data_IF_941457683615
#
_entry.id   IF_941457683615
#
_cell.length_a   1.000
_cell.length_b   1.000
_cell.length_c   1.000
_cell.angle_alpha   90.00
_cell.angle_beta   90.00
_cell.angle_gamma   90.00
#
_symmetry.space_group_name_H-M   'P 1'
#
loop_
_entity.id
_entity.type
_entity.pdbx_description
1 polymer ?
#
# COMPACT_ATOMS: atom_id res chain seq x y z
N UNK A 1 16.09 11.80 34.26
CA UNK A 1 16.49 12.55 32.86
C UNK A 1 17.32 11.93 31.77
N UNK A 2 17.24 11.08 30.65
CA UNK A 2 17.31 10.19 29.84
C UNK A 2 18.48 11.06 28.76
N UNK A 3 19.86 11.00 29.42
CA UNK A 3 20.72 12.04 28.42
C UNK A 3 21.19 11.26 27.46
N UNK A 4 21.41 11.44 26.39
CA UNK A 4 21.85 10.19 24.98
C UNK A 4 23.12 11.15 24.52
N UNK A 5 24.18 10.98 25.00
CA UNK A 5 25.10 11.24 24.85
C UNK A 5 25.79 10.83 23.13
N UNK A 6 26.70 11.29 22.14
CA UNK A 6 27.07 11.40 21.29
C UNK A 6 28.70 11.53 21.08
N UNK A 7 29.00 10.45 20.40
CA UNK A 7 30.84 10.99 20.57
C UNK A 7 30.97 11.99 19.83
N UNK A 8 32.10 12.57 20.37
CA UNK A 8 32.65 13.43 19.76
C UNK A 8 33.16 13.44 18.56
N UNK A 9 33.35 14.62 17.36
CA UNK A 9 34.08 14.36 16.56
C UNK A 9 36.30 14.62 16.98
N UNK A 10 36.63 14.54 15.84
CA UNK A 10 38.79 14.25 16.17
C UNK A 10 38.25 15.54 14.92
N UNK A 11 39.51 16.44 15.29
CA UNK A 11 40.11 17.36 14.61
C UNK A 11 40.50 18.63 15.66
N UNK A 12 40.46 19.81 14.67
CA UNK A 12 40.95 20.71 15.08
C UNK A 12 39.99 21.42 16.38
N UNK A 13 40.85 22.12 17.50
CA UNK A 13 40.25 22.33 18.77
C UNK A 13 39.97 24.15 18.47
N UNK A 14 39.23 24.90 19.24
CA UNK A 14 39.29 25.91 19.76
C UNK A 14 40.55 26.83 19.91
N UNK A 15 41.43 25.78 20.62
CA UNK A 15 42.88 25.65 21.43
C UNK A 15 43.67 25.82 20.52
N UNK A 16 44.10 25.61 19.33
CA UNK A 16 44.80 25.50 17.91
C UNK A 16 45.13 24.28 18.15
N UNK A 17 44.72 22.95 19.00
CA UNK A 17 45.15 21.83 19.25
C UNK A 17 44.19 20.98 18.32
N UNK A 18 44.80 19.61 18.13
CA UNK A 18 44.24 18.50 17.09
C UNK A 18 44.09 17.34 17.92
N UNK A 19 42.83 17.03 18.18
CA UNK A 19 42.07 15.53 18.82
C UNK A 19 40.50 15.57 19.12
N UNK A 20 40.20 15.07 20.04
CA UNK A 20 38.15 14.60 20.45
C UNK A 20 38.31 15.99 21.26
N UNK A 21 36.67 16.38 20.49
CA UNK A 21 36.64 17.23 21.47
C UNK A 21 35.65 18.02 20.48
N UNK A 22 35.33 18.42 19.14
CA UNK A 22 34.92 18.80 18.38
C UNK A 22 33.30 18.33 18.55
N UNK A 23 32.56 19.28 17.72
CA UNK A 23 31.37 18.92 17.21
C UNK A 23 31.00 18.00 15.89
N UNK A 24 30.15 16.70 16.03
CA UNK A 24 29.98 16.26 15.13
C UNK A 24 29.34 17.40 13.66
N UNK A 25 29.95 16.64 12.54
CA UNK A 25 29.38 17.62 11.54
C UNK A 25 27.80 17.98 10.83
N UNK A 26 27.33 18.43 10.69
CA UNK A 26 25.72 18.37 10.48
C UNK A 26 25.29 17.27 9.96
N UNK A 27 25.59 16.71 8.91
CA UNK A 27 24.87 15.76 8.66
C UNK A 27 25.15 14.29 9.31
N UNK A 28 26.43 14.03 10.21
CA UNK A 28 26.19 13.16 11.01
C UNK A 28 25.35 13.46 12.15
N UNK A 29 25.37 14.60 12.54
CA UNK A 29 24.24 14.87 13.51
C UNK A 29 22.98 14.64 12.94
N UNK A 30 22.51 15.11 11.87
CA UNK A 30 20.97 14.38 11.30
C UNK A 30 20.81 13.12 10.83
N UNK A 31 21.82 12.35 10.64
CA UNK A 31 22.06 11.16 10.73
C UNK A 31 21.91 9.87 11.98
N UNK A 32 22.18 10.73 12.57
CA UNK A 32 21.96 10.00 14.17
C UNK A 32 20.79 10.47 14.70
N UNK A 33 20.36 11.91 14.35
CA UNK A 33 18.82 11.88 14.97
C UNK A 33 17.99 11.15 14.09
N UNK A 34 17.96 11.01 12.79
CA UNK A 34 17.06 9.80 11.74
C UNK A 34 16.96 8.57 12.00
N UNK A 35 18.31 7.86 12.26
CA UNK A 35 18.62 6.92 13.40
C UNK A 35 17.99 6.57 14.18
N UNK A 36 18.00 7.39 15.24
CA UNK A 36 17.16 7.35 16.54
C UNK A 36 15.31 7.65 16.28
N UNK A 37 15.30 8.16 15.49
CA UNK A 37 13.56 8.29 15.31
C UNK A 37 13.08 6.90 14.64
N UNK A 38 13.65 6.32 13.71
CA UNK A 38 13.49 5.46 12.91
C UNK A 38 13.44 4.16 13.82
N UNK A 39 14.57 4.27 14.71
CA UNK A 39 14.91 2.92 15.70
C UNK A 39 13.53 2.89 16.39
N UNK A 40 12.91 3.99 17.08
CA UNK A 40 11.60 4.35 18.04
C UNK A 40 10.60 4.75 16.77
N UNK A 41 9.94 4.43 16.22
CA UNK A 41 9.05 4.31 14.83
C UNK A 41 8.37 3.58 15.37
N UNK A 42 6.84 3.63 15.78
CA UNK A 42 6.08 2.47 15.78
C UNK A 42 5.94 1.30 15.10
N UNK A 43 5.99 1.18 13.58
CA UNK A 43 6.54 0.15 12.55
C UNK A 43 7.94 -0.05 12.16
N UNK A 44 9.51 0.48 13.03
CA UNK A 44 10.73 0.55 13.27
C UNK A 44 10.94 -1.05 12.77
N UNK A 45 11.94 -1.44 11.69
CA UNK A 45 12.22 -2.40 11.50
C UNK A 45 10.52 -3.41 11.33
N UNK A 46 9.70 -3.26 10.94
CA UNK A 46 8.77 -3.89 9.84
C UNK A 46 8.58 -3.36 8.53
N UNK A 47 8.09 -4.92 7.73
CA UNK A 47 8.01 -4.19 6.06
C UNK A 47 6.51 -4.38 6.36
N UNK A 48 6.40 -3.78 5.16
CA UNK A 48 4.95 -3.48 4.66
C UNK A 48 5.01 -3.41 3.27
N UNK A 49 3.66 -4.59 2.86
CA UNK A 49 3.58 -4.45 1.63
C UNK A 49 1.99 -3.76 0.96
N UNK A 50 2.22 -2.95 0.16
CA UNK A 50 1.05 -2.36 -0.37
C UNK A 50 0.89 -3.10 -1.50
N UNK A 51 -0.49 -3.21 -2.24
CA UNK A 51 -0.67 -3.17 -3.60
C UNK A 51 -1.58 -2.04 -3.77
N UNK A 52 -1.61 -1.27 -5.11
CA UNK A 52 -1.72 0.05 -5.40
C UNK A 52 -2.23 0.13 -6.80
N UNK A 53 -2.99 0.92 -7.26
CA UNK A 53 -3.49 1.49 -8.97
C UNK A 53 -4.46 0.09 -9.22
N UNK A 54 -5.00 0.08 -10.74
CA UNK A 54 -5.55 -0.27 -11.93
C UNK A 54 -4.64 -1.77 -11.97
N UNK A 55 -5.32 -2.62 -12.29
CA UNK A 55 -4.80 -3.83 -13.44
C UNK A 55 -5.31 -3.25 -14.75
N UNK A 56 -4.20 -3.47 -15.74
CA UNK A 56 -4.57 -2.99 -17.24
C UNK A 56 -4.43 -4.43 -17.85
N UNK A 57 -5.84 -5.27 -18.06
CA UNK A 57 -5.86 -6.48 -18.95
C UNK A 57 -5.79 -6.65 -20.34
N UNK A 58 -4.99 -6.52 -20.96
CA UNK A 58 -4.68 -5.94 -22.86
C UNK A 58 -5.56 -7.10 -23.59
N UNK A 59 -6.29 -6.56 -24.38
CA UNK A 59 -7.34 -6.80 -25.35
C UNK A 59 -6.23 -6.76 -26.99
N UNK A 60 -5.86 -6.07 -26.96
CA UNK A 60 -4.62 -5.40 -27.63
C UNK A 60 -3.84 -4.71 -27.72
N UNK A 61 -2.54 -4.25 -28.42
CA UNK A 61 -2.10 -3.14 -27.98
C UNK A 61 -2.56 -1.58 -27.97
N UNK A 62 -3.31 -1.62 -27.73
CA UNK A 62 -3.98 -0.31 -27.91
C UNK A 62 -5.18 -0.16 -26.33
N UNK A 63 -5.79 -0.83 -26.73
CA UNK A 63 -7.10 -1.27 -25.40
C UNK A 63 -6.91 -2.21 -24.76
N UNK A 64 -7.46 -2.39 -23.00
CA UNK A 64 -7.59 -2.80 -22.55
C UNK A 64 -9.00 -3.16 -21.52
N UNK A 65 -9.36 -4.08 -20.79
CA UNK A 65 -9.85 -4.01 -19.24
C UNK A 65 -9.19 -3.71 -18.07
N UNK A 66 -10.18 -2.55 -17.73
CA UNK A 66 -9.39 -2.41 -16.38
C UNK A 66 -10.51 -1.08 -15.22
N UNK A 67 -9.57 -0.86 -14.25
CA UNK A 67 -10.85 0.34 -13.43
C UNK A 67 -10.19 1.42 -13.14
N UNK A 68 -11.36 2.09 -12.66
CA UNK A 68 -10.87 3.87 -12.95
C UNK A 68 -9.78 4.03 -11.76
N UNK A 69 -9.16 3.73 -10.97
CA UNK A 69 -8.55 3.53 -10.37
C UNK A 69 -7.03 4.61 -10.12
N UNK A 70 -7.09 5.38 -9.72
CA UNK A 70 -5.83 6.49 -10.13
C UNK A 70 -4.19 5.88 -9.02
N UNK A 71 -4.55 4.85 -8.16
CA UNK A 71 -3.50 4.91 -7.17
C UNK A 71 -2.85 5.43 -5.64
N UNK A 72 -3.94 6.66 -6.02
CA UNK A 72 -3.89 7.60 -4.94
C UNK A 72 -4.14 7.22 -3.08
N UNK A 73 -4.76 6.03 -3.32
CA UNK A 73 -5.14 5.47 -1.96
C UNK A 73 -3.64 4.99 -1.33
N UNK A 74 -3.71 3.87 -2.33
CA UNK A 74 -2.21 3.21 -2.31
C UNK A 74 -0.86 3.75 -1.93
N UNK A 75 -0.61 4.64 -2.65
CA UNK A 75 0.21 6.24 -2.65
C UNK A 75 0.38 6.41 -0.84
N UNK A 76 -1.06 7.09 -0.82
CA UNK A 76 -1.18 7.43 0.69
C UNK A 76 -0.94 6.72 1.95
N UNK A 77 -1.00 5.65 1.64
CA UNK A 77 -0.68 4.43 2.55
C UNK A 77 0.78 4.14 2.49
N UNK A 78 1.41 3.82 1.47
CA UNK A 78 2.68 3.57 1.41
C UNK A 78 3.71 4.96 1.83
N UNK A 79 3.37 6.05 2.12
CA UNK A 79 3.57 7.15 2.64
C UNK A 79 3.35 7.12 4.44
N UNK A 80 2.30 6.72 4.37
CA UNK A 80 1.89 7.15 5.61
C UNK A 80 2.82 5.44 6.55
N UNK A 81 3.40 4.26 5.92
CA UNK A 81 3.71 3.61 6.00
C UNK A 81 5.38 3.68 6.72
N UNK A 82 6.07 4.33 5.77
CA UNK A 82 7.25 4.88 5.58
C UNK A 82 7.66 6.37 6.87
N UNK A 83 6.23 6.82 7.07
CA UNK A 83 6.37 7.99 8.08
C UNK A 83 6.04 7.03 9.47
N UNK A 84 5.74 6.21 9.72
CA UNK A 84 5.67 5.05 10.91
C UNK A 84 6.64 4.43 11.00
N UNK A 85 7.98 4.50 10.09
CA UNK A 85 9.41 3.97 10.19
C UNK A 85 9.53 2.98 9.35
N UNK A 86 8.65 1.99 8.79
CA UNK A 86 8.41 0.82 8.62
C UNK A 86 9.07 0.89 6.97
N UNK A 87 9.85 -0.21 6.59
CA UNK A 87 9.92 -0.87 5.27
C UNK A 87 9.37 -1.11 4.25
N UNK A 88 9.18 -0.18 3.55
CA UNK A 88 7.91 -0.42 2.79
C UNK A 88 7.76 -0.41 1.07
N UNK A 89 7.11 -1.56 0.54
CA UNK A 89 7.16 -2.46 -0.82
C UNK A 89 6.08 -1.61 -1.30
N UNK A 90 6.04 -0.95 -2.63
CA UNK A 90 5.24 -0.78 -3.14
C UNK A 90 4.71 -1.70 -4.53
N UNK A 91 3.26 -1.99 -4.56
CA UNK A 91 3.29 -2.84 -5.98
C UNK A 91 2.55 -2.31 -6.42
N UNK A 92 2.60 -1.53 -7.54
CA UNK A 92 1.74 -0.60 -8.27
C UNK A 92 1.17 -0.68 -9.73
N UNK A 93 0.31 -0.92 -10.10
CA UNK A 93 -0.36 -0.73 -11.60
C UNK A 93 -0.24 0.56 -11.98
N UNK A 94 -0.57 0.54 -13.44
CA UNK A 94 -0.44 2.02 -14.61
C UNK A 94 -1.36 2.68 -13.27
N UNK A 95 -0.56 3.96 -13.56
CA UNK A 95 -0.37 5.17 -12.78
C UNK A 95 -0.01 6.97 -13.30
N UNK A 96 -0.22 7.89 -13.11
CA UNK A 96 0.85 9.02 -13.69
C UNK A 96 0.82 9.84 -11.94
N UNK A 97 1.34 8.72 -10.95
CA UNK A 97 1.75 9.55 -9.98
C UNK A 97 3.22 9.56 -9.81
N UNK A 98 4.02 10.86 -9.28
CA UNK A 98 4.94 11.01 -8.93
C UNK A 98 5.70 10.38 -8.24
N UNK A 99 6.16 8.75 -8.73
CA UNK A 99 7.21 8.08 -8.27
C UNK A 99 8.67 8.08 -7.93
N UNK A 100 9.09 8.86 -8.62
CA UNK A 100 10.20 9.26 -8.86
C UNK A 100 11.47 9.37 -7.59
N UNK A 101 10.78 9.87 -6.66
CA UNK A 101 11.37 10.66 -5.81
C UNK A 101 10.93 10.11 -4.16
N UNK A 102 10.55 8.89 -4.06
CA UNK A 102 9.71 8.23 -2.99
C UNK A 102 10.30 7.62 -2.66
N UNK A 103 10.53 7.43 -1.16
CA UNK A 103 11.65 7.28 -0.25
C UNK A 103 11.91 5.42 -0.11
N UNK A 104 10.75 4.72 -0.94
CA UNK A 104 10.63 3.04 -0.52
C UNK A 104 10.76 2.81 -1.87
N UNK A 105 10.84 1.20 -1.68
CA UNK A 105 10.84 0.35 -2.91
C UNK A 105 9.47 0.56 -3.81
N UNK A 106 9.79 0.57 -4.88
CA UNK A 106 8.27 0.52 -5.92
C UNK A 106 8.49 -0.51 -7.12
N UNK A 107 7.42 -1.39 -6.94
CA UNK A 107 7.45 -2.39 -8.23
C UNK A 107 6.18 -2.17 -9.06
N UNK A 108 6.45 -1.34 -10.40
CA UNK A 108 5.88 -1.01 -11.37
C UNK A 108 5.16 -2.78 -11.97
N UNK A 109 3.78 -2.77 -12.49
CA UNK A 109 3.22 -4.02 -13.26
C UNK A 109 2.15 -3.29 -13.44
N UNK A 110 1.43 -4.50 -14.92
CA UNK A 110 0.53 -3.63 -15.65
C UNK A 110 -0.63 -4.66 -15.46
N UNK A 111 -0.52 -6.06 -15.48
CA UNK A 111 -1.74 -7.29 -15.08
C UNK A 111 -2.15 -7.55 -13.60
N UNK A 112 -3.47 -8.62 -13.50
CA UNK A 112 -3.33 -8.53 -12.25
C UNK A 112 -2.46 -9.74 -12.27
N UNK A 113 -2.32 -10.96 -13.53
CA UNK A 113 -0.62 -11.61 -13.07
C UNK A 113 0.62 -11.40 -12.57
N UNK A 114 1.05 -10.22 -13.10
CA UNK A 114 1.90 -9.77 -12.99
C UNK A 114 1.77 -8.96 -11.34
N UNK A 115 0.96 -8.51 -11.39
CA UNK A 115 0.76 -7.89 -9.52
C UNK A 115 0.58 -9.12 -8.55
N UNK A 116 -0.09 -10.62 -9.25
CA UNK A 116 -0.17 -11.54 -7.94
C UNK A 116 1.32 -12.53 -8.10
N UNK A 117 2.36 -12.25 -9.10
CA UNK A 117 3.57 -12.61 -9.44
C UNK A 117 4.07 -11.98 -8.24
N UNK A 118 4.56 -11.06 -8.24
CA UNK A 118 4.89 -9.66 -7.22
C UNK A 118 4.98 -9.99 -5.44
N UNK A 119 3.13 -9.90 -5.78
CA UNK A 119 2.76 -10.17 -4.00
C UNK A 119 3.20 -11.59 -3.92
N UNK A 120 2.88 -12.57 -4.52
CA UNK A 120 3.31 -13.79 -3.68
C UNK A 120 5.06 -14.13 -3.61
N UNK A 121 5.66 -13.54 -4.25
CA UNK A 121 7.12 -13.64 -4.23
C UNK A 121 7.83 -12.92 -2.90
N UNK A 122 7.24 -11.41 -2.94
CA UNK A 122 8.09 -10.81 -1.42
C UNK A 122 7.10 -11.45 -0.05
N UNK A 123 5.73 -11.77 -0.19
CA UNK A 123 5.11 -12.20 0.95
C UNK A 123 4.90 -12.71 2.42
N UNK A 124 6.41 -13.73 2.05
CA UNK A 124 6.70 -14.44 3.32
C UNK A 124 7.55 -13.62 4.15
N UNK A 125 8.26 -12.81 3.37
CA UNK A 125 8.54 -11.62 4.52
C UNK A 125 8.58 -10.51 5.18
N UNK A 126 7.00 -10.41 5.03
CA UNK A 126 6.55 -9.04 5.52
C UNK A 126 5.79 -9.16 6.82
N UNK A 127 5.84 -8.69 7.42
CA UNK A 127 4.86 -8.18 8.63
C UNK A 127 3.69 -7.64 8.45
N UNK A 128 2.70 -6.22 7.38
CA UNK A 128 1.97 -6.11 7.25
C UNK A 128 1.82 -6.10 5.53
N UNK A 129 0.38 -6.68 5.19
CA UNK A 129 0.22 -7.06 3.79
C UNK A 129 -0.93 -5.31 3.61
N UNK A 130 -1.02 -5.14 2.43
CA UNK A 130 -2.26 -3.66 2.39
C UNK A 130 -3.13 -3.86 0.74
N UNK A 131 -3.97 -4.74 0.94
CA UNK A 131 -4.43 -4.91 -0.68
C UNK A 131 -5.56 -3.60 -0.73
N UNK A 132 -4.73 -2.81 -1.41
CA UNK A 132 -5.72 -1.93 -1.63
C UNK A 132 -5.75 -1.46 -3.39
N UNK A 133 -4.90 -2.31 -4.22
CA UNK A 133 -5.33 -2.43 -5.69
C UNK A 133 -6.43 -2.73 -6.00
N UNK A 134 -7.08 -1.46 -7.52
CA UNK A 134 -8.03 -2.01 -7.94
C UNK A 134 -7.97 -3.37 -8.75
N UNK A 135 -7.51 -4.17 -8.73
CA UNK A 135 -7.51 -5.37 -9.63
C UNK A 135 -8.57 -5.63 -10.63
N UNK A 136 -8.59 -5.98 -12.33
CA UNK A 136 -9.66 -6.39 -13.03
C UNK A 136 -9.82 -7.68 -12.69
N UNK A 137 -11.61 -8.10 -12.58
CA UNK A 137 -11.67 -9.50 -11.79
C UNK A 137 -11.50 -10.57 -13.72
N UNK A 138 -11.76 -9.59 -14.45
CA UNK A 138 -11.47 -10.43 -15.57
C UNK A 138 -10.73 -9.98 -16.35
N UNK A 139 -9.69 -10.98 -17.48
CA UNK A 139 -8.68 -10.53 -18.32
C UNK A 139 -9.36 -11.17 -19.34
N UNK A 140 -9.08 -10.60 -20.82
CA UNK A 140 -9.06 -11.55 -22.36
C UNK A 140 -8.44 -13.01 -22.08
N UNK A 141 -9.24 -13.85 -22.51
CA UNK A 141 -8.38 -15.02 -23.03
C UNK A 141 -7.61 -15.29 -24.00
N UNK A 142 -7.51 -14.45 -25.27
CA UNK A 142 -6.89 -14.78 -26.19
C UNK A 142 -6.27 -12.72 -25.99
N UNK A 143 -5.02 -12.10 -25.47
CA UNK A 143 -4.28 -11.04 -26.30
C UNK A 143 -4.18 -11.37 -27.79
N UNK A 144 -4.88 -10.29 -28.31
CA UNK A 144 -4.63 -9.79 -29.68
C UNK A 144 -3.14 -9.55 -30.29
N UNK A 145 -2.03 -9.93 -30.86
CA UNK A 145 -1.01 -9.01 -31.13
C UNK A 145 -0.95 -8.26 -31.98
N UNK A 146 -2.07 -7.86 -32.72
CA UNK A 146 -1.81 -6.86 -33.23
C UNK A 146 -3.59 -5.91 -32.96
N UNK A 147 -3.57 -4.88 -33.02
CA UNK A 147 -4.71 -3.99 -33.10
C UNK A 147 -5.89 -4.36 -34.22
N UNK A 148 -7.09 -4.85 -33.05
CA UNK A 148 -7.88 -5.20 -33.81
C UNK A 148 -8.81 -4.40 -34.66
N UNK A 149 -9.05 -4.36 -36.39
CA UNK A 149 -9.82 -3.48 -36.74
C UNK A 149 -11.09 -3.68 -36.75
N UNK A 150 -11.52 -2.09 -36.63
CA UNK A 150 -13.30 -2.46 -36.52
C UNK A 150 -14.00 -3.83 -38.18
N UNK A 151 -13.45 -3.38 -39.09
CA UNK A 151 -13.85 -4.15 -39.80
C UNK A 151 -13.58 -6.06 -40.07
N UNK A 152 -12.94 -6.48 -38.76
CA UNK A 152 -13.22 -7.91 -38.45
C UNK A 152 -14.34 -7.99 -37.67
N UNK A 153 -15.42 -7.26 -37.75
CA UNK A 153 -16.65 -7.50 -36.88
C UNK A 153 -16.67 -8.14 -35.45
N UNK A 154 -15.80 -7.53 -34.77
CA UNK A 154 -15.38 -8.20 -33.39
C UNK A 154 -17.00 -7.69 -32.79
N UNK A 155 -17.54 -8.80 -32.06
CA UNK A 155 -18.77 -8.63 -31.56
C UNK A 155 -18.72 -9.03 -30.03
N UNK A 156 -18.14 -9.74 -29.33
CA UNK A 156 -17.58 -10.42 -28.14
C UNK A 156 -16.60 -10.13 -28.00
N UNK A 157 -15.67 -10.25 -26.69
CA UNK A 157 -14.65 -9.81 -26.35
C UNK A 157 -14.60 -11.61 -25.40
N UNK A 158 -14.40 -13.24 -25.36
CA UNK A 158 -14.35 -13.75 -24.17
C UNK A 158 -13.50 -13.71 -23.44
N UNK A 159 -13.96 -13.46 -22.08
CA UNK A 159 -13.30 -13.10 -20.50
C UNK A 159 -13.05 -14.59 -20.25
N UNK A 160 -11.56 -14.37 -19.17
CA UNK A 160 -11.37 -15.55 -18.04
C UNK A 160 -11.43 -14.72 -16.66
N UNK A 161 -11.44 -15.49 -15.56
CA UNK A 161 -11.19 -14.52 -14.30
C UNK A 161 -9.68 -14.53 -13.92
N UNK A 162 -9.58 -13.51 -13.37
CA UNK A 162 -8.51 -12.95 -13.20
C UNK A 162 -8.08 -13.92 -11.64
N UNK A 163 -6.64 -13.83 -11.37
CA UNK A 163 -5.99 -14.45 -9.86
C UNK A 163 -6.86 -13.10 -8.34
N UNK A 164 -7.27 -13.73 -8.00
CA UNK A 164 -7.94 -13.35 -6.45
C UNK A 164 -6.35 -13.33 -5.46
N UNK A 165 -5.51 -12.21 -5.77
CA UNK A 165 -4.67 -11.80 -4.94
C UNK A 165 -4.88 -12.02 -3.90
N UNK A 166 -5.89 -11.41 -3.06
CA UNK A 166 -6.11 -11.30 -1.47
C UNK A 166 -6.57 -12.89 -0.77
N UNK A 167 -6.90 -13.19 -1.65
CA UNK A 167 -7.46 -14.63 -1.06
C UNK A 167 -6.20 -15.81 -1.25
N UNK A 168 -5.50 -15.61 -2.21
CA UNK A 168 -3.91 -16.48 -2.04
C UNK A 168 -2.83 -15.66 -0.72
N UNK A 169 -3.13 -14.40 -0.70
CA UNK A 169 -2.65 -13.94 0.46
C UNK A 169 -2.78 -14.49 1.77
N UNK A 170 -4.44 -14.31 1.78
CA UNK A 170 -4.95 -15.34 2.96
C UNK A 170 -4.68 -16.78 3.21
N UNK A 171 -4.43 -17.77 2.22
CA UNK A 171 -4.04 -18.96 2.54
C UNK A 171 -2.73 -18.81 2.49
N UNK A 172 -1.93 -18.04 2.19
CA UNK A 172 -0.78 -18.30 2.75
C UNK A 172 -0.09 -17.68 3.96
N UNK A 173 -0.83 -17.04 4.42
CA UNK A 173 -1.02 -15.64 5.39
C UNK A 173 0.07 -16.58 6.56
N UNK A 174 0.71 -16.46 7.06
CA UNK A 174 1.50 -16.86 8.42
C UNK A 174 0.88 -15.83 9.86
N UNK A 175 1.31 -16.71 11.01
CA UNK A 175 1.07 -16.04 12.30
C UNK A 175 0.81 -14.80 12.60
N UNK A 176 2.67 -14.36 12.27
CA UNK A 176 3.17 -13.40 12.36
C UNK A 176 2.09 -12.28 11.23
N UNK A 177 2.05 -12.18 10.17
CA UNK A 177 1.22 -11.66 9.43
C UNK A 177 0.03 -10.82 9.74
N UNK A 178 -0.07 -9.29 9.47
CA UNK A 178 -1.52 -8.67 9.53
C UNK A 178 -1.57 -8.16 8.17
N UNK A 179 -2.90 -9.02 7.61
CA UNK A 179 -3.47 -8.88 6.10
C UNK A 179 -5.05 -8.06 6.36
N UNK A 180 -4.91 -7.00 5.52
CA UNK A 180 -5.71 -5.94 5.42
C UNK A 180 -6.08 -5.41 4.26
N UNK A 181 -7.86 -5.91 3.37
CA UNK A 181 -7.88 -5.85 2.27
C UNK A 181 -9.17 -4.52 2.14
N UNK A 182 -8.81 -4.06 1.29
CA UNK A 182 -10.02 -3.48 0.32
C UNK A 182 -11.32 -3.48 -0.18
N UNK A 183 -12.58 -3.40 0.46
CA UNK A 183 -14.17 -3.66 -0.40
C UNK A 183 -14.06 -1.99 -0.66
N UNK A 184 -14.89 -1.84 -1.94
CA UNK A 184 -15.79 -0.60 -2.55
C UNK A 184 -16.72 -1.51 -2.83
N UNK A 185 -17.92 -0.66 -2.17
CA UNK A 185 -19.30 -1.51 -2.27
C UNK A 185 -20.37 -0.66 -2.58
N UNK A 186 -21.54 -0.64 -3.14
CA UNK A 186 -22.60 -0.13 -3.64
C UNK A 186 -23.58 0.00 -2.10
N UNK A 187 -24.18 -1.14 -1.95
CA UNK A 187 -25.36 -1.83 -1.13
C UNK A 187 -24.97 -2.82 0.14
N UNK A 188 -25.15 -3.19 1.31
CA UNK A 188 -24.61 -3.88 2.09
C UNK A 188 -23.49 -4.33 2.34
N UNK A 189 -22.57 -2.62 2.31
CA UNK A 189 -21.37 -3.14 2.79
C UNK A 189 -20.31 -3.23 3.70
N UNK A 190 -21.00 -3.26 4.85
CA UNK A 190 -20.81 -3.56 6.17
C UNK A 190 -20.97 -5.59 6.21
N UNK A 191 -22.10 -5.38 5.73
CA UNK A 191 -22.50 -7.36 5.45
C UNK A 191 -21.11 -7.61 4.78
N UNK A 192 -21.04 -7.47 3.31
CA UNK A 192 -20.14 -7.81 2.49
C UNK A 192 -18.88 -7.94 2.91
N UNK A 193 -18.40 -7.00 3.65
CA UNK A 193 -16.99 -6.41 3.89
C UNK A 193 -17.10 -7.46 4.90
N UNK A 194 -17.29 -7.87 5.90
CA UNK A 194 -17.24 -9.03 7.24
C UNK A 194 -17.54 -10.54 6.53
N UNK A 195 -18.28 -10.67 5.36
CA UNK A 195 -17.84 -12.14 4.65
C UNK A 195 -16.86 -12.46 3.83
N UNK A 196 -16.43 -11.17 3.09
CA UNK A 196 -14.88 -11.09 2.35
C UNK A 196 -13.80 -11.09 3.61
N UNK A 197 -13.95 -10.77 4.58
CA UNK A 197 -12.90 -10.60 6.34
C UNK A 197 -12.76 -12.02 6.39
N UNK A 198 -14.35 -12.76 6.70
CA UNK A 198 -14.01 -14.58 7.20
C UNK A 198 -13.07 -15.26 5.50
N UNK A 199 -13.93 -14.91 4.37
CA UNK A 199 -13.75 -15.89 3.90
C UNK A 199 -12.30 -15.92 2.93
N UNK A 200 -11.48 -14.40 3.05
CA UNK A 200 -10.14 -14.37 2.73
C UNK A 200 -8.91 -14.44 3.89
N UNK A 201 -9.71 -14.66 5.21
CA UNK A 201 -8.79 -14.80 6.35
C UNK A 201 -7.85 -13.70 6.44
N UNK A 202 -8.61 -12.40 6.60
CA UNK A 202 -7.84 -10.88 6.55
C UNK A 202 -8.18 -10.68 8.30
N UNK A 203 -7.28 -9.98 8.85
CA UNK A 203 -7.02 -9.18 10.22
C UNK A 203 -7.98 -8.43 10.28
N UNK A 204 -8.05 -7.47 9.08
CA UNK A 204 -9.02 -5.67 8.80
C UNK A 204 -9.71 -5.78 7.31
N UNK A 205 -10.39 -5.29 6.87
CA UNK A 205 -10.77 -5.12 5.78
C UNK A 205 -11.22 -3.32 5.97
N UNK A 206 -10.80 -2.60 5.18
CA UNK A 206 -10.95 -1.09 5.12
C UNK A 206 -12.61 -0.67 3.96
N UNK A 207 -13.39 -0.49 3.94
CA UNK A 207 -14.79 -0.36 3.47
C UNK A 207 -14.69 0.90 3.06
N UNK A 208 -14.84 1.66 1.47
CA UNK A 208 -15.24 2.68 0.97
C UNK A 208 -16.52 2.08 0.31
N UNK A 209 -17.62 3.19 0.53
CA UNK A 209 -19.13 3.41 -0.06
C UNK A 209 -18.85 4.16 -1.51
N UNK A 210 -19.34 3.67 -2.31
CA UNK A 210 -19.77 4.38 -3.58
C UNK A 210 -21.05 5.80 -3.46
N UNK A 211 -21.68 5.22 -2.55
CA UNK A 211 -23.09 6.45 -2.03
C UNK A 211 -22.27 7.60 -1.15
N UNK A 212 -21.18 7.55 -0.99
CA UNK A 212 -20.93 8.56 -0.38
C UNK A 212 -19.79 9.71 -1.08
N UNK A 213 -20.69 10.94 -1.37
CA UNK A 213 -20.08 12.06 -1.64
C UNK A 213 -18.75 12.66 -1.62
N UNK A 214 -18.06 12.10 -2.61
CA UNK A 214 -16.40 13.02 -2.40
C UNK A 214 -15.45 11.22 -2.13
N UNK A 215 -16.14 10.49 -1.90
CA UNK A 215 -15.31 9.12 -1.78
C UNK A 215 -15.19 8.42 -2.98
N UNK A 216 -14.09 7.40 -3.33
CA UNK A 216 -14.23 6.58 -4.31
C UNK A 216 -13.10 6.83 -5.20
N UNK A 217 -12.54 6.18 -6.34
CA UNK A 217 -12.06 6.81 -7.57
C UNK A 217 -11.53 7.80 -7.97
N UNK A 218 -10.66 8.48 -8.32
CA UNK A 218 -10.07 9.87 -8.56
C UNK A 218 -10.21 11.00 -8.02
N UNK A 219 -10.94 11.01 -6.56
CA UNK A 219 -11.05 11.73 -5.61
C UNK A 219 -9.68 12.20 -5.05
N UNK A 220 -9.30 13.38 -4.49
CA UNK A 220 -8.54 13.85 -3.31
C UNK A 220 -8.86 12.99 -1.76
N UNK A 221 -10.12 12.81 -1.58
CA UNK A 221 -10.62 12.63 -0.50
C UNK A 221 -11.27 11.04 -0.38
N UNK A 222 -11.43 10.53 0.83
CA UNK A 222 -11.96 9.30 1.01
C UNK A 222 -12.74 9.25 2.17
N UNK A 223 -13.85 8.83 2.31
CA UNK A 223 -14.74 8.00 3.82
C UNK A 223 -14.19 6.87 3.58
N UNK A 224 -14.16 6.18 5.11
CA UNK A 224 -13.77 4.93 5.41
C UNK A 224 -14.57 4.30 6.15
N UNK A 225 -14.78 3.14 6.56
CA UNK A 225 -14.97 2.39 7.40
C UNK A 225 -14.33 1.15 7.67
N UNK A 226 -12.95 1.19 9.39
CA UNK A 226 -12.32 -0.11 9.34
C UNK A 226 -12.88 -1.04 10.36
N UNK A 227 -12.65 -2.11 9.66
CA UNK A 227 -13.48 -3.23 10.09
C UNK A 227 -12.69 -5.00 10.60
N UNK A 228 -12.84 -5.12 11.61
CA UNK A 228 -12.73 -6.31 12.34
C UNK A 228 -13.38 -7.43 12.36
N UNK A 229 -13.28 -8.57 12.92
CA UNK A 229 -14.36 -9.60 13.53
C UNK A 229 -15.33 -8.79 14.47
N UNK A 230 -14.89 -8.31 16.00
CA UNK A 230 -15.50 -7.72 16.51
C UNK A 230 -15.63 -6.38 16.69
N UNK A 231 -14.54 -5.43 15.56
CA UNK A 231 -14.81 -3.70 15.90
C UNK A 231 -14.91 -3.46 14.76
N UNK A 232 -15.88 -1.99 14.52
CA UNK A 232 -15.90 -1.48 13.19
C UNK A 232 -15.90 0.10 13.53
N UNK A 233 -15.36 0.65 13.10
CA UNK A 233 -14.59 2.13 13.32
C UNK A 233 -15.29 3.04 12.17
N UNK A 234 -15.72 4.26 12.20
CA UNK A 234 -15.84 4.65 10.61
C UNK A 234 -15.32 5.81 11.22
N UNK A 235 -15.02 6.50 9.23
CA UNK A 235 -14.11 7.91 9.79
C UNK A 235 -15.23 8.54 8.92
N UNK A 236 -14.64 10.21 9.30
CA UNK A 236 -15.51 10.90 8.61
C UNK A 236 -14.90 11.18 6.97
N UNK A 237 -15.16 11.65 6.18
CA UNK A 237 -14.65 12.16 5.02
C UNK A 237 -13.34 13.13 5.31
N UNK A 238 -12.33 12.74 4.74
CA UNK A 238 -11.38 13.30 5.09
C UNK A 238 -10.13 13.27 3.79
N UNK A 239 -8.97 13.77 3.93
CA UNK A 239 -7.91 13.60 2.22
C UNK A 239 -7.16 12.45 2.75
N UNK A 240 -6.77 11.80 1.74
CA UNK A 240 -6.50 10.43 1.30
C UNK A 240 -5.22 9.93 2.27
N UNK A 241 -4.50 11.06 2.54
CA UNK A 241 -3.45 10.57 3.35
C UNK A 241 -3.86 10.81 4.79
N UNK A 242 -4.93 11.61 5.08
CA UNK A 242 -5.09 11.49 6.53
C UNK A 242 -6.13 10.02 7.05
N UNK A 243 -6.67 10.19 6.07
CA UNK A 243 -7.38 8.36 5.92
C UNK A 243 -6.19 7.28 6.13
N UNK A 244 -4.90 7.45 5.27
CA UNK A 244 -4.25 6.15 5.38
C UNK A 244 -3.32 6.52 6.92
N UNK A 245 -3.01 7.85 7.59
CA UNK A 245 -2.84 7.46 9.12
C UNK A 245 -3.72 7.48 9.91
N UNK A 246 -5.40 7.29 9.65
CA UNK A 246 -6.37 6.72 10.88
C UNK A 246 -6.34 5.36 10.53
N UNK A 247 -6.13 4.58 9.31
CA UNK A 247 -5.70 3.17 8.77
C UNK A 247 -4.99 3.12 9.67
N UNK A 248 -3.44 3.26 9.52
CA UNK A 248 -2.45 2.94 10.15
C UNK A 248 -2.53 2.94 11.64
N UNK A 249 -3.15 4.33 12.46
CA UNK A 249 -3.37 3.99 13.76
C UNK A 249 -4.41 3.41 13.90
N UNK A 250 -5.38 2.72 13.28
CA UNK A 250 -6.32 1.29 13.42
C UNK A 250 -5.00 0.21 13.95
N UNK A 251 -4.37 0.18 12.65
CA UNK A 251 -3.51 -1.32 12.71
C UNK A 251 -2.83 -1.38 13.78
N UNK A 252 -1.89 -0.16 14.62
CA UNK A 252 -1.04 0.21 15.41
C UNK A 252 -1.58 -0.46 16.60
N UNK A 253 -3.38 -0.06 17.03
CA UNK A 253 -3.86 -0.31 18.26
C UNK A 253 -4.11 -1.70 18.42
N UNK A 254 -4.07 -2.53 16.93
CA UNK A 254 -4.52 -4.08 16.64
C UNK A 254 -3.43 -5.07 16.69
N UNK A 255 -2.34 -4.60 16.73
CA UNK A 255 -0.87 -5.18 17.05
C UNK A 255 -0.52 -5.21 18.52
N UNK A 256 -0.72 -4.02 19.09
CA UNK A 256 -0.56 -4.38 20.43
C UNK A 256 -1.55 -4.94 21.38
N UNK A 257 -2.30 -5.97 20.97
CA UNK A 257 -3.22 -6.26 21.85
C UNK A 257 -3.05 -8.07 21.55
#
# INVERSE_FOLDING_TARGET
MCIRDRPVGDGALASGLSGKGRMLEPDTLVSHIEAHFAKNAPLGGKKVLITAGPTYEPIDPVRFIGNFSSGKMGLALAEAAHQTGAEVLLVIGPNSLPLQEVPFEVIPVVTANEMHQSVIHHYSDVDIAIAAAAVADFSPQQKAPKKIKKSNGLTAIPVAPTPDILAAMGELKQSHQFLVGFALESEHGVQNAKKKLKAKNLDAIVLNSLEDAGAGFGTETNKITYIRAEKEISYELKSKNAVAHDIFSAILQDLDQ
#
